data_IF_170055372437
#
_entry.id   IF_170055372437
#
_cell.length_a   1.000
_cell.length_b   1.000
_cell.length_c   1.000
_cell.angle_alpha   90.00
_cell.angle_beta   90.00
_cell.angle_gamma   90.00
#
_symmetry.space_group_name_H-M   'P 1'
#
loop_
_entity.id
_entity.type
_entity.pdbx_description
1 polymer ?
#
# COMPACT_ATOMS: atom_id res chain seq x y z
N UNK A 1 -5.46 13.39 -36.30
CA UNK A 1 -6.06 12.27 -35.51
C UNK A 1 -5.07 11.42 -34.51
N UNK A 2 -4.03 11.24 -35.10
CA UNK A 2 -2.84 10.52 -34.78
C UNK A 2 -2.52 11.20 -33.06
N UNK A 3 -2.53 12.54 -33.03
CA UNK A 3 -1.77 13.50 -31.93
C UNK A 3 -3.05 12.74 -30.36
N UNK A 4 -4.28 12.52 -30.86
CA UNK A 4 -5.17 12.08 -29.59
C UNK A 4 -5.14 10.75 -29.14
N UNK A 5 -3.88 9.95 -29.68
CA UNK A 5 -3.86 8.69 -29.80
C UNK A 5 -2.79 8.68 -28.43
N UNK A 6 -1.96 9.33 -28.34
CA UNK A 6 -0.50 9.93 -27.85
C UNK A 6 -0.83 10.18 -26.45
N UNK A 7 -1.76 11.15 -26.39
CA UNK A 7 -2.38 12.03 -25.09
C UNK A 7 -2.96 10.87 -24.13
N UNK A 8 -4.03 10.09 -25.19
CA UNK A 8 -4.77 8.64 -24.68
C UNK A 8 -3.99 7.67 -23.49
N UNK A 9 -2.86 7.37 -24.25
CA UNK A 9 -1.91 6.48 -23.53
C UNK A 9 -1.19 6.76 -22.20
N UNK A 10 -0.61 8.60 -22.55
CA UNK A 10 -0.44 8.89 -21.03
C UNK A 10 -1.20 8.78 -19.80
N UNK A 11 -2.77 9.65 -20.21
CA UNK A 11 -3.72 9.82 -19.29
C UNK A 11 -4.43 8.46 -18.86
N UNK A 12 -4.29 7.11 -19.75
CA UNK A 12 -4.22 5.52 -19.45
C UNK A 12 -3.65 4.70 -18.75
N UNK A 13 -1.99 5.61 -18.80
CA UNK A 13 -1.06 5.10 -17.70
C UNK A 13 -1.91 5.57 -16.18
N UNK A 14 -1.78 6.97 -16.25
CA UNK A 14 -2.04 7.36 -14.77
C UNK A 14 -4.06 7.17 -14.53
N UNK A 15 -4.32 6.79 -15.27
CA UNK A 15 -5.75 5.90 -14.63
C UNK A 15 -5.95 4.61 -14.34
N UNK A 16 -5.02 4.00 -14.98
CA UNK A 16 -4.76 2.78 -14.37
C UNK A 16 -3.78 2.28 -13.26
N UNK A 17 -2.42 3.27 -12.98
CA UNK A 17 -1.67 3.15 -12.19
C UNK A 17 -2.46 3.78 -10.72
N UNK A 18 -3.81 4.66 -10.63
CA UNK A 18 -4.56 4.91 -9.30
C UNK A 18 -5.76 3.72 -9.04
N UNK A 19 -6.10 3.24 -10.21
CA UNK A 19 -7.33 2.38 -10.37
C UNK A 19 -6.94 0.87 -8.93
N UNK A 20 -5.65 0.29 -10.06
CA UNK A 20 -4.81 -0.89 -9.02
C UNK A 20 -4.26 -0.30 -7.74
N UNK A 21 -3.78 0.86 -7.84
CA UNK A 21 -3.49 0.96 -6.24
C UNK A 21 -4.55 1.17 -5.48
N UNK A 22 -5.42 1.26 -5.33
CA UNK A 22 -6.73 1.70 -4.76
C UNK A 22 -7.28 0.83 -4.61
N UNK A 23 -7.73 -0.26 -5.35
CA UNK A 23 -8.04 -2.02 -5.15
C UNK A 23 -6.93 -2.30 -4.32
N UNK A 24 -6.01 -2.53 -4.43
CA UNK A 24 -4.90 -3.09 -3.67
C UNK A 24 -4.89 -2.49 -2.36
N UNK A 25 -5.01 -1.05 -1.87
CA UNK A 25 -5.16 -0.45 -0.15
C UNK A 25 -6.42 -1.11 -0.11
N UNK A 26 -7.62 -1.08 -0.70
CA UNK A 26 -8.94 -1.17 -0.21
C UNK A 26 -8.45 -2.69 0.07
N UNK A 27 -8.78 -3.63 -0.49
CA UNK A 27 -8.04 -5.40 -0.91
C UNK A 27 -7.34 -5.56 0.71
N UNK A 28 -6.02 -4.62 0.85
CA UNK A 28 -5.47 -4.78 1.94
C UNK A 28 -6.37 -4.63 3.57
N UNK A 29 -6.82 -3.18 3.45
CA UNK A 29 -7.51 -2.75 4.72
C UNK A 29 -8.72 -3.92 5.39
N UNK A 30 -9.82 -4.10 4.43
CA UNK A 30 -10.69 -5.11 4.52
C UNK A 30 -10.46 -6.19 4.66
N UNK A 31 -8.98 -6.94 4.68
CA UNK A 31 -8.94 -8.43 5.13
C UNK A 31 -8.15 -7.91 6.76
N UNK A 32 -7.64 -7.02 6.82
CA UNK A 32 -7.17 -7.22 8.16
C UNK A 32 -7.54 -6.25 9.04
N UNK A 33 -8.96 -5.79 8.27
CA UNK A 33 -10.07 -5.02 9.07
C UNK A 33 -10.52 -6.27 10.47
N UNK A 34 -11.13 -6.93 9.13
CA UNK A 34 -12.03 -8.20 9.65
C UNK A 34 -11.13 -8.98 10.81
N UNK A 35 -10.14 -9.26 10.44
CA UNK A 35 -8.88 -9.80 11.93
C UNK A 35 -8.95 -8.51 12.92
N UNK A 36 -8.84 -7.40 12.99
CA UNK A 36 -9.14 -6.25 14.17
C UNK A 36 -10.25 -6.57 14.52
N UNK A 37 -11.46 -6.31 14.02
CA UNK A 37 -12.69 -6.46 14.91
C UNK A 37 -13.32 -7.32 15.54
N UNK A 38 -12.62 -8.74 15.16
CA UNK A 38 -12.66 -9.89 15.84
C UNK A 38 -11.60 -10.05 17.25
N UNK A 39 -11.06 -9.63 17.25
CA UNK A 39 -9.97 -8.95 17.99
C UNK A 39 -10.62 -8.30 19.30
N UNK A 40 -11.11 -7.15 18.59
CA UNK A 40 -11.36 -6.07 19.48
C UNK A 40 -12.55 -6.32 20.49
N UNK A 41 -13.36 -7.30 20.34
CA UNK A 41 -14.43 -7.42 21.13
C UNK A 41 -14.29 -8.24 22.42
N UNK A 42 -13.13 -9.43 22.22
CA UNK A 42 -12.62 -10.13 23.17
C UNK A 42 -11.46 -9.13 23.91
N UNK A 43 -10.35 -8.46 23.27
CA UNK A 43 -9.21 -7.52 23.92
C UNK A 43 -9.45 -6.37 22.93
N UNK A 44 -9.91 -5.02 24.24
CA UNK A 44 -10.20 -3.77 23.47
C UNK A 44 -8.87 -3.33 23.32
N UNK A 45 -7.87 -3.34 24.34
CA UNK A 45 -6.86 -2.81 24.69
C UNK A 45 -5.58 -2.91 23.74
N UNK A 46 -5.36 -3.88 23.42
CA UNK A 46 -4.70 -4.66 21.89
C UNK A 46 -4.79 -3.88 20.65
N UNK A 47 -5.95 -2.76 20.53
CA UNK A 47 -6.76 -2.69 18.99
C UNK A 47 -5.69 -1.52 18.64
N UNK A 48 -5.32 -0.51 19.48
CA UNK A 48 -4.20 0.62 18.98
C UNK A 48 -3.05 -0.11 18.93
N UNK A 49 -2.12 -0.79 18.76
CA UNK A 49 -1.07 -1.53 18.84
C UNK A 49 -1.09 -2.05 17.40
N UNK A 50 -2.27 -3.05 17.30
CA UNK A 50 -2.86 -3.83 15.81
C UNK A 50 -3.07 -3.21 14.41
N UNK A 51 -3.73 -1.54 15.08
CA UNK A 51 -3.79 -0.89 14.01
C UNK A 51 -2.77 -0.18 13.07
N UNK A 52 -1.77 -0.52 13.45
CA UNK A 52 -0.37 -0.53 12.17
C UNK A 52 -0.22 -0.93 10.87
N UNK A 53 -1.13 -2.06 11.50
CA UNK A 53 -1.48 -3.09 10.18
C UNK A 53 -2.19 -2.98 8.87
N UNK A 54 -3.28 -2.00 9.15
CA UNK A 54 -4.55 -1.57 8.64
C UNK A 54 -3.73 -0.18 7.70
N UNK A 55 -3.15 0.96 8.54
CA UNK A 55 -2.63 1.64 7.97
C UNK A 55 -1.64 1.57 7.20
N UNK A 56 -0.51 0.03 7.35
CA UNK A 56 0.52 -0.30 6.07
C UNK A 56 -0.34 -0.48 4.81
N UNK A 57 -1.16 -1.15 4.75
CA UNK A 57 -2.16 -1.60 3.64
C UNK A 57 -2.47 -0.18 2.84
N UNK A 58 -3.03 0.79 3.73
CA UNK A 58 -3.37 2.07 3.42
C UNK A 58 -2.49 2.95 2.49
N UNK A 59 -1.23 2.63 2.90
CA UNK A 59 -0.19 4.29 2.30
C UNK A 59 0.20 3.49 0.95
N UNK A 60 -0.38 2.29 0.30
CA UNK A 60 -0.29 1.67 -1.16
C UNK A 60 -1.11 2.56 -1.79
N UNK A 61 -2.18 3.43 -1.37
CA UNK A 61 -3.32 4.19 -2.43
C UNK A 61 -2.24 5.54 -2.69
N UNK A 62 -1.73 6.01 -1.42
CA UNK A 62 -0.59 7.21 -2.06
C UNK A 62 0.62 7.05 -3.12
N UNK A 63 0.82 6.12 -2.72
CA UNK A 63 1.68 5.86 -4.01
C UNK A 63 1.49 5.43 -5.42
N UNK A 64 0.21 5.06 -5.75
CA UNK A 64 -0.55 5.59 -6.78
C UNK A 64 -0.85 6.85 -7.06
N UNK A 65 -1.71 7.61 -6.37
CA UNK A 65 -1.64 9.17 -6.23
C UNK A 65 -0.42 10.03 -6.87
N UNK A 66 1.02 9.69 -6.17
CA UNK A 66 2.35 10.45 -6.09
C UNK A 66 2.10 10.07 -7.68
N UNK A 67 2.18 8.91 -7.94
CA UNK A 67 2.79 8.25 -9.68
C UNK A 67 1.46 9.05 -10.71
N UNK A 68 0.18 9.18 -10.25
CA UNK A 68 -0.69 9.83 -11.27
C UNK A 68 -0.50 11.25 -11.09
N UNK A 69 -0.35 11.98 -10.44
CA UNK A 69 -0.02 13.41 -10.28
C UNK A 69 1.12 13.81 -11.08
N UNK A 70 2.45 12.95 -11.21
CA UNK A 70 3.56 13.09 -11.51
C UNK A 70 3.63 12.79 -13.26
N UNK A 71 2.95 11.93 -13.74
CA UNK A 71 2.13 11.51 -14.89
C UNK A 71 1.74 12.54 -15.78
N UNK A 72 0.80 13.35 -14.95
CA UNK A 72 -0.04 14.47 -15.06
C UNK A 72 0.42 15.73 -15.12
N UNK A 73 1.52 16.13 -14.70
CA UNK A 73 2.49 16.96 -14.95
C UNK A 73 3.36 17.10 -15.78
N UNK A 74 4.42 15.67 -16.09
CA UNK A 74 4.88 15.47 -17.16
C UNK A 74 4.68 15.85 -18.44
N UNK A 75 3.26 15.68 -18.89
CA UNK A 75 2.17 15.60 -20.05
C UNK A 75 2.45 17.64 -20.10
N UNK A 76 3.23 18.15 -21.20
CA UNK A 76 3.29 19.12 -21.53
C UNK A 76 1.95 19.74 -22.72
N UNK A 77 1.29 20.29 -22.38
CA UNK A 77 0.13 21.40 -22.87
C UNK A 77 0.86 21.56 -24.81
N UNK A 78 0.31 21.56 -25.76
CA UNK A 78 0.65 22.01 -27.27
C UNK A 78 0.92 23.59 -27.15
N UNK A 79 2.41 24.25 -26.97
CA UNK A 79 2.45 25.64 -27.05
C UNK A 79 1.76 26.24 -28.27
N UNK A 80 0.93 27.45 -28.49
CA UNK A 80 0.23 27.29 -29.98
C UNK A 80 1.29 28.20 -30.51
N UNK A 81 2.32 27.93 -31.37
CA UNK A 81 2.91 28.43 -32.30
C UNK A 81 3.26 27.65 -33.87
N UNK A 82 3.56 26.46 -33.53
CA UNK A 82 4.20 25.54 -34.58
C UNK A 82 2.98 24.38 -34.09
N UNK A 83 1.87 23.58 -34.30
CA UNK A 83 1.12 22.42 -34.45
C UNK A 83 2.07 21.47 -33.88
N UNK A 84 3.55 21.38 -34.10
CA UNK A 84 4.42 20.18 -33.67
C UNK A 84 4.28 19.74 -32.19
N UNK A 85 3.93 18.67 -31.80
CA UNK A 85 3.70 18.09 -30.42
C UNK A 85 5.21 17.43 -30.30
N UNK A 86 6.30 18.20 -28.75
CA UNK A 86 7.19 17.41 -28.07
C UNK A 86 7.04 16.70 -27.56
N UNK A 87 5.82 15.45 -28.12
CA UNK A 87 5.58 14.06 -27.33
C UNK A 87 6.01 13.13 -27.85
N UNK A 88 6.55 12.41 -27.94
CA UNK A 88 7.16 11.57 -28.79
C UNK A 88 6.46 10.06 -28.40
N UNK A 89 6.38 9.25 -29.39
CA UNK A 89 5.69 7.91 -29.39
C UNK A 89 6.22 7.01 -28.04
N UNK A 90 7.39 7.26 -28.07
CA UNK A 90 8.02 6.46 -27.17
C UNK A 90 7.83 6.98 -25.94
N UNK A 91 7.33 7.92 -25.30
CA UNK A 91 7.31 8.76 -23.61
C UNK A 91 5.45 8.30 -23.83
N UNK A 92 4.68 8.34 -24.51
CA UNK A 92 3.43 7.52 -24.12
C UNK A 92 3.43 6.20 -23.91
N UNK A 93 4.11 5.45 -24.18
CA UNK A 93 4.56 4.13 -23.66
C UNK A 93 5.35 4.05 -22.55
N UNK A 94 6.14 4.61 -22.51
CA UNK A 94 7.01 4.55 -20.87
C UNK A 94 6.12 5.29 -19.61
N UNK A 95 5.11 6.24 -19.69
CA UNK A 95 4.08 6.88 -18.97
C UNK A 95 3.21 5.58 -18.87
N UNK A 96 2.96 5.09 -20.09
CA UNK A 96 1.82 3.51 -19.45
C UNK A 96 2.50 2.72 -19.25
N UNK A 97 3.77 2.27 -19.35
CA UNK A 97 4.51 1.28 -18.24
C UNK A 97 4.99 1.20 -16.85
N UNK A 98 5.23 2.87 -16.86
CA UNK A 98 5.53 3.60 -15.13
C UNK A 98 4.41 3.22 -14.63
N UNK A 99 2.98 3.89 -14.74
CA UNK A 99 1.88 3.59 -14.56
C UNK A 99 1.32 2.28 -14.22
N UNK A 100 1.47 1.45 -14.91
CA UNK A 100 1.04 -0.52 -14.79
C UNK A 100 1.78 -0.94 -14.36
N UNK A 101 3.34 -0.87 -13.90
CA UNK A 101 4.37 -1.20 -13.25
C UNK A 101 4.16 -0.69 -11.83
N UNK A 102 3.82 0.65 -11.40
CA UNK A 102 3.89 0.73 -10.10
C UNK A 102 1.90 0.58 -9.57
N UNK A 103 1.10 0.13 -10.17
CA UNK A 103 0.21 -0.06 -9.78
C UNK A 103 -0.15 -1.70 -9.98
N UNK A 104 0.03 -1.90 -10.52
CA UNK A 104 0.28 -3.89 -10.15
C UNK A 104 1.15 -4.32 -9.07
N UNK A 105 2.58 -3.72 -9.19
CA UNK A 105 3.44 -3.74 -7.80
C UNK A 105 2.93 -3.21 -6.35
N UNK A 106 1.27 -2.11 -6.14
CA UNK A 106 1.02 -2.03 -5.24
C UNK A 106 -0.21 -3.12 -5.33
N UNK A 107 -1.15 -3.47 -6.36
CA UNK A 107 -2.25 -4.55 -5.95
C UNK A 107 -1.66 -5.51 -4.95
N UNK A 108 -0.48 -6.46 -5.75
CA UNK A 108 0.41 -7.35 -4.94
C UNK A 108 0.67 -7.43 -3.58
N UNK A 109 1.02 -6.02 -3.28
CA UNK A 109 2.17 -5.35 -2.04
C UNK A 109 0.73 -5.46 -1.05
N UNK A 110 -0.43 -5.00 -1.55
CA UNK A 110 -2.09 -4.86 -0.70
C UNK A 110 -2.57 -6.37 -0.22
N UNK A 111 -2.40 -7.01 -1.17
CA UNK A 111 -3.14 -8.22 -1.26
C UNK A 111 -2.25 -9.21 -0.20
N UNK A 112 -0.40 -9.05 -0.40
CA UNK A 112 0.30 -9.35 0.50
C UNK A 112 -0.02 -8.86 2.08
N UNK A 113 0.23 -7.73 2.01
CA UNK A 113 -0.15 -7.32 3.31
C UNK A 113 -1.40 -6.99 3.93
N UNK A 114 -2.33 -7.24 3.12
CA UNK A 114 -3.70 -7.84 3.99
C UNK A 114 -3.95 -8.99 4.79
N UNK A 115 -3.07 -10.07 4.06
CA UNK A 115 -3.20 -11.24 4.47
C UNK A 115 -2.17 -11.57 5.78
N UNK A 116 -1.03 -10.96 5.64
CA UNK A 116 -0.14 -11.06 6.58
C UNK A 116 -0.31 -10.21 7.98
N UNK A 117 -1.26 -8.88 7.93
CA UNK A 117 -2.28 -8.58 8.81
C UNK A 117 -3.38 -8.65 9.50
N UNK A 118 -4.14 -9.97 8.62
CA UNK A 118 -5.04 -10.86 9.24
C UNK A 118 -4.54 -11.55 10.35
N UNK A 119 -3.67 -12.43 9.59
CA UNK A 119 -2.74 -13.70 10.43
C UNK A 119 -2.36 -12.88 11.59
N UNK A 120 -1.18 -11.34 11.74
CA UNK A 120 -0.55 -10.80 12.45
C UNK A 120 -1.45 -10.66 13.64
N UNK A 121 -2.61 -9.84 13.01
CA UNK A 121 -3.98 -9.51 14.40
C UNK A 121 -4.49 -10.56 15.42
N UNK A 122 -4.76 -11.60 14.29
CA UNK A 122 -5.32 -12.64 15.01
C UNK A 122 -4.61 -13.58 16.26
N UNK A 123 -3.14 -13.60 15.75
CA UNK A 123 -1.88 -14.58 16.52
C UNK A 123 -1.88 -13.63 17.80
N UNK A 124 -1.59 -12.25 18.24
CA UNK A 124 -1.11 -11.02 19.05
C UNK A 124 -2.68 -11.21 19.63
N UNK A 125 -3.60 -11.45 19.09
CA UNK A 125 -4.92 -11.42 20.10
C UNK A 125 -4.90 -12.93 21.00
N UNK A 126 -4.76 -13.99 20.35
CA UNK A 126 -4.70 -15.00 20.97
C UNK A 126 -3.54 -15.34 22.04
N UNK A 127 -2.81 -14.83 22.19
CA UNK A 127 -1.88 -14.45 22.60
C UNK A 127 -2.31 -13.82 24.16
N UNK A 128 -2.87 -12.95 23.95
CA UNK A 128 -3.18 -12.26 25.09
C UNK A 128 -4.23 -12.73 25.81
N UNK A 129 -5.26 -13.60 24.47
CA UNK A 129 -6.41 -13.99 25.71
C UNK A 129 -5.78 -15.10 26.59
N UNK A 130 -4.79 -15.65 26.06
CA UNK A 130 -3.76 -17.28 26.80
C UNK A 130 -2.87 -15.98 27.96
N UNK A 131 -2.59 -15.37 28.20
CA UNK A 131 -1.49 -14.68 28.95
C UNK A 131 -2.75 -14.42 30.25
N UNK A 132 -3.58 -13.97 29.86
CA UNK A 132 -5.70 -13.53 30.47
C UNK A 132 -5.54 -15.08 31.73
N UNK A 133 -5.46 -15.85 30.49
CA UNK A 133 -5.89 -17.29 31.17
C UNK A 133 -4.76 -17.98 31.90
N UNK A 134 -3.98 -17.82 31.97
CA UNK A 134 -2.43 -18.45 32.70
C UNK A 134 -2.22 -17.06 34.13
N UNK A 135 -2.66 -15.99 33.67
CA UNK A 135 -2.93 -14.80 34.89
C UNK A 135 -3.64 -15.19 36.18
N UNK A 136 -5.45 -16.03 35.12
CA UNK A 136 -6.22 -16.36 36.06
C UNK A 136 -5.74 -17.78 36.88
N UNK A 137 -5.10 -18.28 36.47
CA UNK A 137 -4.86 -19.52 37.02
C UNK A 137 -3.73 -19.97 37.78
N UNK A 138 -2.98 -18.55 37.82
CA UNK A 138 -1.95 -18.56 38.78
C UNK A 138 -2.28 -17.42 40.06
N UNK A 139 -3.10 -16.39 40.11
CA UNK A 139 -3.66 -15.40 40.61
C UNK A 139 -5.17 -15.56 41.60
N UNK A 140 -5.12 -17.12 41.40
CA UNK A 140 -6.35 -17.06 42.32
C UNK A 140 -7.76 -16.91 43.11
N UNK A 141 -8.52 -15.81 42.09
CA UNK A 141 -9.46 -15.13 41.87
C UNK A 141 -8.95 -13.86 42.44
N UNK A 142 -8.25 -13.34 42.57
CA UNK A 142 -8.03 -11.43 42.70
C UNK A 142 -7.63 -11.00 41.43
N UNK A 143 -8.68 -9.78 41.11
CA UNK A 143 -8.49 -8.72 39.93
C UNK A 143 -7.21 -8.19 40.00
N UNK A 144 -6.20 -8.46 39.53
CA UNK A 144 -4.86 -7.87 39.37
C UNK A 144 -4.43 -8.10 37.70
N UNK A 145 -4.71 -6.48 37.61
CA UNK A 145 -4.42 -6.28 35.81
C UNK A 145 -2.68 -6.33 36.06
N UNK A 146 -2.41 -7.17 35.91
CA UNK A 146 -0.80 -7.82 35.11
C UNK A 146 -0.90 -7.20 33.87
N UNK A 147 -0.36 -5.98 33.70
CA UNK A 147 0.37 -5.41 31.92
C UNK A 147 1.67 -6.48 31.77
N UNK A 148 1.13 -7.74 30.94
CA UNK A 148 2.75 -8.21 30.89
C UNK A 148 2.60 -7.62 29.22
N UNK A 149 3.32 -6.82 28.86
CA UNK A 149 3.29 -6.48 27.93
C UNK A 149 4.75 -6.81 27.02
N UNK A 150 5.39 -7.62 27.32
CA UNK A 150 5.84 -8.35 27.14
C UNK A 150 6.36 -9.79 26.22
N UNK A 151 5.55 -10.57 26.56
CA UNK A 151 4.91 -11.69 25.24
C UNK A 151 4.30 -11.29 24.06
N UNK A 152 3.32 -10.70 24.29
CA UNK A 152 2.77 -10.03 23.39
C UNK A 152 2.74 -9.25 21.88
N UNK A 153 4.01 -8.43 23.32
CA UNK A 153 4.85 -7.52 22.26
C UNK A 153 6.01 -8.70 21.25
N UNK A 154 6.69 -9.93 21.53
CA UNK A 154 7.22 -9.88 20.45
C UNK A 154 6.91 -10.63 19.60
N UNK A 155 5.31 -10.79 19.36
CA UNK A 155 4.88 -11.69 18.16
C UNK A 155 4.19 -10.28 17.47
N UNK A 156 4.05 -9.02 17.69
CA UNK A 156 3.84 -7.60 17.32
C UNK A 156 5.08 -7.28 16.38
N UNK A 157 5.89 -7.34 16.94
CA UNK A 157 7.10 -7.09 16.14
C UNK A 157 6.92 -7.62 15.25
N UNK A 158 6.84 -9.07 15.74
CA UNK A 158 7.31 -10.28 13.99
C UNK A 158 6.36 -9.90 13.39
N UNK A 159 4.61 -9.89 13.16
CA UNK A 159 3.96 -9.73 12.26
C UNK A 159 4.49 -8.14 11.31
N UNK A 160 4.90 -7.18 12.17
CA UNK A 160 5.27 -5.49 11.89
C UNK A 160 6.47 -5.95 10.88
N UNK A 161 7.01 -6.40 11.25
CA UNK A 161 8.67 -7.45 10.39
C UNK A 161 8.24 -7.16 9.00
N UNK A 162 7.60 -8.65 9.14
CA UNK A 162 6.51 -9.08 7.80
C UNK A 162 5.93 -7.83 6.66
N UNK A 163 5.16 -7.53 7.88
CA UNK A 163 4.42 -5.99 7.05
C UNK A 163 5.41 -5.28 5.83
N UNK A 164 6.60 -4.79 6.64
CA UNK A 164 7.35 -3.76 6.56
C UNK A 164 8.35 -4.59 4.79
N UNK A 165 8.43 -5.79 5.04
CA UNK A 165 9.14 -6.28 4.18
C UNK A 165 7.85 -6.60 2.83
N UNK A 166 6.57 -6.97 2.58
CA UNK A 166 5.64 -6.50 2.06
C UNK A 166 4.93 -5.44 1.49
N UNK A 167 5.27 -4.18 2.63
CA UNK A 167 4.86 -2.83 1.86
C UNK A 167 6.23 -2.33 0.72
N UNK A 168 7.57 -2.64 0.98
CA UNK A 168 8.52 -2.58 0.28
C UNK A 168 8.60 -2.97 -0.94
N UNK A 169 7.50 -3.94 -1.21
CA UNK A 169 7.56 -4.50 -2.88
C UNK A 169 6.68 -3.20 -3.71
N UNK A 170 5.51 -2.91 -2.69
CA UNK A 170 5.19 -1.18 -3.40
C UNK A 170 6.09 -0.12 -4.19
N UNK A 171 7.04 0.17 -3.04
CA UNK A 171 7.60 1.26 -2.92
C UNK A 171 8.78 1.02 -4.12
N UNK A 172 9.46 -0.12 -4.63
CA UNK A 172 10.09 -0.57 -5.67
C UNK A 172 9.25 -0.71 -6.72
N UNK A 173 8.10 -0.75 -6.68
CA UNK A 173 7.63 -0.21 -8.19
C UNK A 173 7.04 1.26 -8.23
N UNK A 174 6.98 2.04 -7.24
CA UNK A 174 6.96 3.15 -7.25
C UNK A 174 8.38 4.09 -7.43
N UNK A 175 10.22 3.75 -7.51
CA UNK A 175 11.23 4.08 -7.72
C UNK A 175 11.24 4.03 -9.14
N UNK A 176 10.63 2.86 -9.66
CA UNK A 176 10.92 2.49 -11.11
C UNK A 176 10.03 3.20 -11.77
N UNK A 177 8.76 3.16 -11.33
CA UNK A 177 8.19 4.07 -12.61
C UNK A 177 9.04 5.67 -12.15
N UNK A 178 9.17 6.18 -11.88
CA UNK A 178 10.23 7.95 -11.34
C UNK A 178 11.01 7.60 -12.40
N UNK A 179 11.58 6.56 -12.16
CA UNK A 179 13.16 6.22 -13.10
C UNK A 179 12.61 6.66 -14.63
N UNK A 180 11.25 5.56 -15.30
CA UNK A 180 11.04 5.66 -16.23
C UNK A 180 10.16 7.55 -16.99
N UNK A 181 9.88 7.96 -15.59
CA UNK A 181 9.37 9.46 -15.96
C UNK A 181 10.24 10.57 -16.01
N UNK A 182 10.63 10.10 -15.29
CA UNK A 182 12.05 11.40 -15.37
C UNK A 182 13.10 10.98 -16.68
N UNK A 183 13.24 9.69 -17.46
CA UNK A 183 14.08 9.63 -18.58
C UNK A 183 13.26 10.46 -19.78
N UNK A 184 12.00 9.89 -19.55
CA UNK A 184 11.56 10.52 -20.88
C UNK A 184 11.53 11.81 -21.23
N UNK A 185 12.19 12.59 -20.83
CA UNK A 185 12.42 13.96 -21.38
C UNK A 185 13.41 13.79 -22.77
N UNK A 186 13.12 13.26 -23.75
CA UNK A 186 13.92 13.25 -24.99
C UNK A 186 13.22 14.60 -25.80
N UNK A 187 13.85 15.39 -26.05
CA UNK A 187 13.82 16.61 -26.85
C UNK A 187 13.72 15.68 -28.39
N UNK A 188 13.03 15.24 -29.50
CA UNK A 188 12.91 15.44 -30.47
C UNK A 188 13.87 16.87 -31.39
N UNK A 189 14.94 16.59 -31.52
CA UNK A 189 15.79 17.20 -32.88
C UNK A 189 15.05 17.92 -34.22
#
# INVERSE_FOLDING_TARGET
MLQFFFYLRGYFGAASCIILSNWGAAWGTWKSGLGLCGMAVNHPQGVIKNLVAIIMAGVLGIYGLIVSIIIAGAISAPSNENGINTYSQYNGWAHLAAGLCCGLSCLASGGATGVAGEVGIRATGLRAELNHAKTSALTGGSGAQVVDEGDAGKMYIGSVMILSFAGAIGLYGLIVALIITSSSQYYCE
#
